data_IF_916884216118
#
_entry.id   IF_916884216118
#
_cell.length_a   1.000
_cell.length_b   1.000
_cell.length_c   1.000
_cell.angle_alpha   90.00
_cell.angle_beta   90.00
_cell.angle_gamma   90.00
#
_symmetry.space_group_name_H-M   'P 1'
#
loop_
_entity.id
_entity.type
_entity.pdbx_description
1 polymer ?
#
# COMPACT_ATOMS: atom_id res chain seq x y z
N UNK A 1 12.25 11.64 -13.89
CA UNK A 1 11.93 11.67 -11.84
C UNK A 1 13.57 10.99 -11.97
N UNK A 2 13.94 11.10 -10.30
CA UNK A 2 14.64 10.71 -9.80
C UNK A 2 14.83 9.36 -10.00
N UNK A 3 16.00 8.28 -10.43
CA UNK A 3 15.90 6.93 -10.62
C UNK A 3 15.30 6.61 -9.45
N UNK A 4 15.91 6.81 -8.10
CA UNK A 4 15.15 6.38 -6.66
C UNK A 4 13.89 6.24 -6.54
N UNK A 5 13.08 7.27 -7.18
CA UNK A 5 11.50 7.88 -7.01
C UNK A 5 11.05 6.76 -7.61
N UNK A 6 11.13 6.29 -9.19
CA UNK A 6 10.87 5.46 -10.17
C UNK A 6 11.51 3.63 -9.19
N UNK A 7 12.37 3.29 -8.99
CA UNK A 7 12.70 2.17 -8.13
C UNK A 7 11.92 2.31 -7.22
N UNK A 8 11.01 2.89 -6.12
CA UNK A 8 9.89 2.71 -5.15
C UNK A 8 8.81 2.29 -5.93
N UNK A 9 8.08 3.41 -6.95
CA UNK A 9 7.15 2.86 -7.67
C UNK A 9 7.31 1.83 -8.20
N UNK A 10 8.38 1.17 -8.69
CA UNK A 10 8.04 -0.26 -9.42
C UNK A 10 7.81 -1.23 -8.67
N UNK A 11 8.63 -0.63 -7.30
CA UNK A 11 8.14 -2.21 -6.10
C UNK A 11 7.04 -2.14 -5.73
N UNK A 12 6.50 -0.50 -5.50
CA UNK A 12 5.01 -0.54 -5.17
C UNK A 12 3.99 -1.34 -5.70
N UNK A 13 3.91 -1.29 -7.50
CA UNK A 13 3.20 -1.59 -8.44
C UNK A 13 3.70 -3.14 -8.52
N UNK A 14 5.08 -3.75 -8.12
CA UNK A 14 5.08 -4.95 -8.28
C UNK A 14 4.48 -5.86 -6.87
N UNK A 15 4.57 -4.82 -5.68
CA UNK A 15 3.93 -5.12 -4.95
C UNK A 15 2.17 -5.33 -4.53
N UNK A 16 1.55 -4.81 -5.68
CA UNK A 16 0.17 -4.72 -5.82
C UNK A 16 0.42 -5.82 -7.08
N UNK A 17 1.11 -6.22 -7.68
CA UNK A 17 0.91 -7.13 -8.58
C UNK A 17 0.97 -8.84 -7.75
N UNK A 18 2.40 -8.99 -6.93
CA UNK A 18 2.14 -9.73 -5.91
C UNK A 18 0.67 -9.68 -4.82
N UNK A 19 -0.19 -9.06 -4.23
CA UNK A 19 -0.70 -9.18 -3.69
C UNK A 19 -2.32 -9.67 -4.70
N UNK A 20 -2.33 -9.49 -5.70
CA UNK A 20 -3.55 -9.31 -7.00
C UNK A 20 -3.61 -11.50 -7.10
N UNK A 21 -1.98 -11.74 -7.77
CA UNK A 21 -1.77 -13.23 -7.63
C UNK A 21 -2.19 -14.07 -6.36
N UNK A 22 -1.71 -13.44 -5.58
CA UNK A 22 -1.85 -14.22 -4.38
C UNK A 22 -3.44 -14.42 -3.83
N UNK A 23 -3.78 -13.70 -3.58
CA UNK A 23 -5.68 -13.68 -3.80
C UNK A 23 -6.32 -14.28 -4.85
N UNK A 24 -5.90 -14.76 -6.12
CA UNK A 24 -6.27 -15.34 -6.99
C UNK A 24 -5.92 -16.31 -7.10
N UNK A 25 -5.02 -17.00 -6.31
CA UNK A 25 -4.56 -18.23 -5.76
C UNK A 25 -5.14 -18.80 -4.84
N UNK A 26 -5.42 -17.97 -3.95
CA UNK A 26 -6.24 -18.01 -2.59
C UNK A 26 -7.88 -18.58 -2.88
N UNK A 27 -8.09 -18.09 -3.91
CA UNK A 27 -9.74 -17.96 -4.32
C UNK A 27 -10.01 -19.16 -5.84
N UNK A 28 -9.13 -19.28 -6.67
CA UNK A 28 -9.32 -20.06 -7.72
C UNK A 28 -8.53 -21.19 -7.47
N UNK A 29 -10.00 -22.84 -6.96
CA UNK A 29 -9.75 -24.26 -6.98
C UNK A 29 -9.08 -24.68 -8.08
N UNK A 30 -8.89 -24.25 -9.18
CA UNK A 30 -8.11 -24.53 -10.73
C UNK A 30 -6.72 -24.33 -10.51
N UNK A 31 -6.17 -23.01 -9.82
CA UNK A 31 -5.40 -22.30 -9.53
C UNK A 31 -4.57 -23.41 -8.58
N UNK A 32 -5.13 -23.42 -7.37
CA UNK A 32 -5.17 -24.67 -6.16
C UNK A 32 -4.32 -25.95 -6.80
N UNK A 33 -5.18 -26.58 -7.32
CA UNK A 33 -4.81 -27.63 -7.65
C UNK A 33 -3.77 -27.91 -8.91
N UNK A 34 -3.40 -26.79 -9.43
CA UNK A 34 -2.23 -26.81 -10.51
C UNK A 34 -0.82 -26.67 -9.62
N UNK A 35 -0.42 -26.03 -8.34
CA UNK A 35 0.07 -25.55 -7.52
C UNK A 35 0.20 -27.04 -6.43
N UNK A 36 -0.84 -27.80 -6.49
CA UNK A 36 -1.01 -29.08 -5.10
C UNK A 36 -1.71 -28.59 -3.86
N UNK A 37 -1.87 -27.29 -4.20
CA UNK A 37 -2.48 -26.59 -2.71
C UNK A 37 -3.92 -27.25 -2.62
N UNK A 38 -4.51 -27.82 -0.90
CA UNK A 38 -6.20 -28.12 -0.58
C UNK A 38 -6.96 -26.79 -1.10
N UNK A 39 -7.89 -27.47 -0.81
CA UNK A 39 -9.27 -26.31 -0.65
C UNK A 39 -9.12 -25.26 0.37
N UNK A 40 -8.68 -25.41 1.63
CA UNK A 40 -8.65 -24.82 3.03
C UNK A 40 -6.98 -23.93 2.43
N UNK A 41 -6.34 -23.62 1.56
CA UNK A 41 -5.01 -22.96 1.62
C UNK A 41 -5.15 -21.79 1.16
N UNK A 42 -4.95 -20.60 2.01
CA UNK A 42 -5.14 -19.72 1.50
C UNK A 42 -3.83 -18.76 1.87
N UNK A 43 -3.79 -17.21 0.90
CA UNK A 43 -3.00 -16.63 0.97
C UNK A 43 -3.18 -14.84 1.50
N UNK A 44 -4.07 -15.27 2.33
CA UNK A 44 -4.35 -14.21 2.32
C UNK A 44 -3.83 -13.05 3.65
N UNK A 45 -3.43 -13.76 4.50
CA UNK A 45 -2.65 -12.29 5.26
C UNK A 45 -0.84 -12.86 4.36
N UNK A 46 -0.60 -12.99 3.34
CA UNK A 46 0.48 -12.41 2.30
C UNK A 46 -0.34 -11.24 1.68
N UNK A 47 -1.34 -11.44 0.97
CA UNK A 47 -1.75 -10.35 0.46
C UNK A 47 -1.98 -8.99 1.11
N UNK A 48 -2.17 -9.15 2.45
CA UNK A 48 -2.40 -7.82 3.63
C UNK A 48 -0.87 -7.36 3.59
N UNK A 49 0.02 -8.04 4.17
CA UNK A 49 1.41 -8.21 4.03
C UNK A 49 1.71 -7.06 2.46
N UNK A 50 1.46 -7.75 1.44
CA UNK A 50 2.02 -6.89 -0.05
C UNK A 50 1.26 -5.49 -0.07
N UNK A 51 -0.14 -5.68 -0.17
CA UNK A 51 -0.82 -4.36 0.03
C UNK A 51 -0.55 -3.44 1.30
N UNK A 52 0.21 -3.62 2.09
CA UNK A 52 0.79 -2.95 3.07
C UNK A 52 1.97 -2.34 2.43
N UNK A 53 2.99 -2.89 1.36
CA UNK A 53 4.08 -2.96 1.22
C UNK A 53 3.97 -2.05 0.12
N UNK A 54 2.75 -2.11 -0.83
CA UNK A 54 3.19 -1.35 -2.02
C UNK A 54 2.33 0.14 -1.68
N UNK A 55 1.88 0.26 -0.51
CA UNK A 55 1.42 1.76 0.11
C UNK A 55 2.50 1.92 0.32
N UNK A 56 3.79 1.13 1.54
CA UNK A 56 4.94 1.93 2.30
C UNK A 56 5.80 2.60 1.22
N UNK A 57 5.72 1.58 -0.04
CA UNK A 57 6.84 2.10 -0.78
C UNK A 57 6.33 2.87 -1.98
N UNK A 58 4.90 2.93 -2.04
CA UNK A 58 4.41 4.77 -3.28
C UNK A 58 4.65 6.05 -1.67
N UNK A 59 4.38 5.92 -0.78
CA UNK A 59 4.49 6.89 -0.16
C UNK A 59 5.77 6.96 0.76
N UNK A 60 6.86 5.89 0.33
CA UNK A 60 8.12 6.44 -0.01
C UNK A 60 8.51 6.98 -0.75
N UNK A 61 8.39 7.00 -1.73
CA UNK A 61 8.59 7.73 -3.54
C UNK A 61 8.32 9.01 -3.57
N UNK A 62 6.88 9.03 -3.16
CA UNK A 62 6.72 10.52 -2.73
C UNK A 62 7.39 11.63 -1.69
N UNK A 63 7.52 10.50 -0.65
CA UNK A 63 8.64 11.54 0.38
C UNK A 63 9.61 11.79 -0.43
N UNK A 64 10.29 10.62 -1.03
CA UNK A 64 12.00 11.20 -1.87
C UNK A 64 11.64 12.24 -3.01
N UNK A 65 10.19 12.14 -3.62
CA UNK A 65 9.97 13.24 -4.82
C UNK A 65 10.08 14.41 -4.03
N UNK A 66 9.37 14.87 -3.10
CA UNK A 66 9.58 16.33 -2.35
C UNK A 66 11.29 16.49 -1.47
N UNK A 67 12.21 15.52 -1.67
CA UNK A 67 13.15 15.36 -1.20
C UNK A 67 13.43 15.65 0.35
N UNK A 68 12.90 14.87 0.77
CA UNK A 68 12.69 14.35 2.28
C UNK A 68 13.40 12.73 2.40
N UNK A 69 14.41 12.72 2.68
CA UNK A 69 14.94 11.66 2.82
C UNK A 69 15.00 10.87 4.43
N UNK A 70 15.36 9.63 3.93
CA UNK A 70 15.13 8.61 5.23
C UNK A 70 16.37 8.75 6.05
N UNK A 71 15.96 8.64 7.03
CA UNK A 71 17.73 8.72 8.42
C UNK A 71 18.14 7.25 8.27
N UNK A 72 17.44 6.55 8.33
CA UNK A 72 18.28 5.05 8.20
C UNK A 72 17.46 3.98 7.88
N UNK A 73 17.62 2.70 7.96
CA UNK A 73 17.22 1.53 7.40
C UNK A 73 16.76 0.85 8.42
N UNK A 74 16.52 0.82 9.93
CA UNK A 74 16.18 0.71 10.94
C UNK A 74 14.94 1.65 10.93
N UNK A 75 13.51 1.16 11.02
CA UNK A 75 12.23 1.81 11.83
C UNK A 75 11.96 2.98 10.94
N UNK A 76 12.21 2.08 8.76
CA UNK A 76 11.84 3.22 8.09
C UNK A 76 10.15 3.08 7.72
N UNK A 77 9.27 2.00 8.65
CA UNK A 77 8.17 2.48 8.32
C UNK A 77 7.28 3.70 9.22
N UNK A 78 7.89 3.76 10.78
CA UNK A 78 7.99 4.77 11.28
C UNK A 78 8.10 6.01 10.94
N UNK A 79 9.26 6.28 10.31
CA UNK A 79 9.86 7.11 9.56
C UNK A 79 9.06 7.77 8.76
N UNK A 80 8.79 7.01 7.71
CA UNK A 80 7.72 7.10 6.40
C UNK A 80 6.55 7.74 6.37
N UNK A 81 5.88 6.74 7.82
CA UNK A 81 4.16 7.48 8.50
C UNK A 81 4.45 8.69 9.25
N UNK A 82 5.49 8.73 9.76
CA UNK A 82 5.99 10.24 10.84
C UNK A 82 6.08 11.18 9.81
N UNK A 83 6.96 10.91 8.78
CA UNK A 83 6.85 12.50 7.44
C UNK A 83 5.87 12.30 6.58
N UNK A 84 5.36 11.25 6.33
CA UNK A 84 3.80 11.31 4.91
C UNK A 84 2.89 12.10 6.24
N UNK A 85 2.45 12.03 7.68
CA UNK A 85 1.44 12.27 8.26
C UNK A 85 1.96 14.14 8.39
N UNK A 86 3.84 14.80 8.68
CA UNK A 86 3.68 16.02 8.62
C UNK A 86 3.64 16.73 7.53
N UNK A 87 3.41 15.97 6.16
CA UNK A 87 2.73 16.69 4.72
C UNK A 87 1.65 17.02 4.71
N UNK A 88 0.53 15.95 5.60
CA UNK A 88 -0.90 15.98 5.19
C UNK A 88 -1.16 17.29 5.97
N UNK A 89 -0.74 16.85 7.37
CA UNK A 89 -0.68 18.04 8.50
C UNK A 89 -0.70 19.37 8.30
N UNK A 90 0.59 19.66 7.16
CA UNK A 90 0.97 21.16 6.91
C UNK A 90 0.21 21.43 5.89
N UNK A 91 -0.89 20.39 5.29
CA UNK A 91 -1.36 20.99 3.91
C UNK A 91 -1.45 20.28 2.89
N UNK A 92 0.29 20.14 2.48
CA UNK A 92 1.37 19.66 1.30
C UNK A 92 -0.05 18.90 0.51
N UNK A 93 -0.38 17.77 0.74
CA UNK A 93 -0.91 16.99 0.02
C UNK A 93 -2.38 16.99 -0.02
N UNK A 94 -3.10 17.87 0.70
CA UNK A 94 -4.53 18.92 0.25
C UNK A 94 -4.19 19.45 -0.55
N UNK A 95 -3.51 20.47 -1.11
CA UNK A 95 -3.01 21.77 -2.25
C UNK A 95 -2.88 20.90 -3.66
N UNK A 96 -2.26 19.13 -3.28
CA UNK A 96 -1.91 18.68 -4.38
C UNK A 96 -3.22 17.74 -5.41
N UNK A 97 -3.92 17.06 -3.77
CA UNK A 97 -5.34 16.82 -4.64
C UNK A 97 -6.30 18.00 -4.89
N UNK A 98 -6.25 19.11 -4.19
CA UNK A 98 -7.06 20.06 -5.02
C UNK A 98 -6.78 20.62 -6.74
N UNK A 99 -5.45 20.53 -6.60
CA UNK A 99 -4.93 20.89 -7.86
C UNK A 99 -5.35 19.44 -9.04
N UNK A 100 -5.31 17.96 -8.41
CA UNK A 100 -5.85 17.30 -9.65
C UNK A 100 -6.98 16.86 -9.54
N UNK A 101 -7.78 17.10 -8.54
CA UNK A 101 -9.14 16.93 -8.91
C UNK A 101 -10.09 17.60 -9.16
N UNK A 102 -10.02 19.09 -9.41
CA UNK A 102 -11.03 20.19 -9.05
C UNK A 102 -12.15 19.77 -7.98
N UNK A 103 -13.10 18.86 -7.85
CA UNK A 103 -13.87 18.72 -7.13
C UNK A 103 -14.11 17.55 -6.17
N UNK A 104 -13.37 16.46 -5.94
CA UNK A 104 -12.95 15.59 -5.30
C UNK A 104 -12.40 15.75 -3.67
N UNK A 105 -13.39 15.48 -2.61
CA UNK A 105 -13.39 15.98 -1.09
C UNK A 105 -12.92 14.44 -0.77
N UNK A 106 -11.77 13.49 -1.03
CA UNK A 106 -11.05 12.95 -0.87
C UNK A 106 -9.85 14.16 -0.09
N UNK A 107 -10.15 13.65 1.45
CA UNK A 107 -9.03 14.51 1.91
C UNK A 107 -7.91 13.77 2.37
N UNK A 108 -6.60 14.57 2.32
CA UNK A 108 -5.34 14.46 2.91
C UNK A 108 -5.31 13.26 3.76
N UNK A 109 -6.89 12.92 4.99
CA UNK A 109 -6.55 12.40 5.81
C UNK A 109 -7.14 11.10 5.78
N UNK A 110 -7.72 10.58 4.51
CA UNK A 110 -7.69 9.61 4.15
C UNK A 110 -6.66 9.18 3.70
N UNK A 111 -5.62 9.31 2.94
CA UNK A 111 -4.41 8.61 2.90
C UNK A 111 -3.55 8.94 4.12
N UNK A 112 -3.99 9.45 5.15
CA UNK A 112 -3.10 8.80 5.96
C UNK A 112 -3.25 7.80 6.82
N UNK A 113 -4.90 7.93 7.05
CA UNK A 113 -5.96 7.12 7.26
C UNK A 113 -5.31 5.33 7.05
N UNK A 114 -5.35 5.46 5.54
CA UNK A 114 -5.10 4.30 4.61
C UNK A 114 -3.57 3.47 5.27
N UNK A 115 -2.63 4.43 5.55
CA UNK A 115 -1.22 4.32 5.89
C UNK A 115 -1.03 3.85 7.11
N UNK A 116 -1.88 4.29 7.91
CA UNK A 116 -1.97 4.03 9.39
C UNK A 116 -2.67 2.70 9.72
N UNK A 117 -4.13 2.25 9.34
CA UNK A 117 -4.85 1.22 9.48
C UNK A 117 -4.31 -0.09 8.69
N UNK A 118 -2.91 0.13 7.40
CA UNK A 118 -3.16 -1.22 6.65
C UNK A 118 -1.50 -1.76 7.56
N UNK A 119 -0.49 -0.60 8.29
CA UNK A 119 0.56 -0.84 8.98
C UNK A 119 0.08 -1.52 9.99
N UNK A 120 -1.27 -1.30 11.05
CA UNK A 120 -1.67 -1.48 12.48
C UNK A 120 -1.94 -3.21 11.76
N UNK A 121 -2.76 -3.15 10.85
CA UNK A 121 -3.17 -4.74 10.41
C UNK A 121 -2.34 -5.53 9.55
N UNK A 122 -1.23 -5.71 8.96
CA UNK A 122 -0.26 -6.22 8.96
C UNK A 122 0.59 -6.55 10.17
N UNK A 123 0.27 -5.81 11.53
CA UNK A 123 0.69 -6.57 12.46
C UNK A 123 -0.18 -7.67 12.94
N UNK A 124 -0.82 -7.19 13.27
CA UNK A 124 -2.27 -8.06 13.77
C UNK A 124 -2.51 -9.67 12.68
N UNK A 125 -3.09 -9.71 11.69
CA UNK A 125 -3.45 -10.41 10.55
C UNK A 125 -2.05 -11.36 10.22
N UNK A 126 -0.86 -10.96 10.23
CA UNK A 126 0.58 -11.49 9.75
C UNK A 126 0.76 -12.87 11.29
N UNK A 127 0.23 -12.11 12.07
CA UNK A 127 0.85 -13.04 13.21
C UNK A 127 0.09 -13.75 14.61
N UNK A 128 -1.07 -13.47 14.52
CA UNK A 128 -2.44 -13.35 15.57
C UNK A 128 -3.39 -13.88 14.94
N UNK A 129 -3.48 -14.71 13.56
CA UNK A 129 -4.77 -14.85 13.27
C UNK A 129 -4.46 -16.38 12.38
N UNK A 130 -5.63 -17.15 11.96
CA UNK A 130 -5.15 -18.54 10.58
C UNK A 130 -5.88 -17.56 9.45
N UNK A 131 -4.83 -17.98 8.48
CA UNK A 131 -5.31 -16.99 6.63
C UNK A 131 -6.28 -16.83 6.15
N UNK A 132 -7.06 -17.90 6.70
CA UNK A 132 -8.12 -18.37 6.08
C UNK A 132 -9.58 -17.31 6.63
N UNK A 133 -9.20 -16.70 7.89
CA UNK A 133 -9.85 -15.80 8.48
C UNK A 133 -10.16 -14.11 7.80
N UNK A 134 -9.05 -14.21 6.60
CA UNK A 134 -8.11 -12.90 6.72
C UNK A 134 -8.42 -12.64 5.15
N UNK A 135 -9.87 -13.22 4.54
CA UNK A 135 -10.30 -12.93 3.25
C UNK A 135 -10.72 -11.56 2.97
N UNK A 136 -11.96 -11.21 4.42
CA UNK A 136 -12.23 -9.76 3.96
C UNK A 136 -11.12 -8.78 4.19
N UNK A 137 -10.47 -8.59 5.29
CA UNK A 137 -8.85 -7.67 5.76
C UNK A 137 -8.36 -7.59 4.12
N UNK A 138 -8.04 -9.14 3.86
CA UNK A 138 -7.46 -8.91 2.72
C UNK A 138 -7.84 -8.15 1.21
N UNK A 139 -9.16 -8.35 1.04
CA UNK A 139 -9.61 -7.53 0.09
C UNK A 139 -9.79 -6.23 0.32
N UNK A 140 -10.22 -5.91 1.72
CA UNK A 140 -9.98 -4.19 2.02
C UNK A 140 -8.46 -3.82 1.68
N UNK A 141 -7.15 -4.92 2.25
CA UNK A 141 -6.05 -3.85 1.84
C UNK A 141 -5.86 -3.91 0.75
N UNK A 142 -5.92 -4.94 -0.27
CA UNK A 142 -5.92 -4.36 -1.85
C UNK A 142 -6.46 -3.73 -2.71
N UNK A 143 -7.76 -3.40 -1.72
CA UNK A 143 -8.74 -1.88 -2.09
C UNK A 143 -7.57 -0.94 -1.67
N UNK A 144 -7.54 -1.08 -0.79
CA UNK A 144 -6.92 0.33 0.05
C UNK A 144 -5.49 0.61 -0.92
N UNK A 145 -4.94 -0.65 -1.07
CA UNK A 145 -3.07 -0.29 -1.68
C UNK A 145 -3.59 0.13 -3.16
N UNK A 146 -4.37 -0.10 -3.34
CA UNK A 146 -4.87 0.20 -5.00
C UNK A 146 -5.18 1.76 -4.79
N UNK A 147 -5.74 2.11 -4.22
CA UNK A 147 -6.59 3.45 -3.88
C UNK A 147 -5.19 4.32 -3.79
N UNK A 148 -4.46 4.20 -2.57
CA UNK A 148 -3.41 5.17 -2.29
C UNK A 148 -2.57 5.39 -3.52
N UNK A 149 -2.14 3.67 -3.90
CA UNK A 149 -0.83 4.17 -5.63
C UNK A 149 -1.65 4.44 -6.80
N UNK A 150 -2.98 4.92 -6.71
CA UNK A 150 -3.64 5.60 -7.56
C UNK A 150 -3.52 7.39 -7.72
N UNK A 151 -3.35 7.68 -6.16
CA UNK A 151 -3.25 8.47 -5.71
C UNK A 151 -1.77 9.30 -6.22
N UNK A 152 -0.76 8.46 -5.43
CA UNK A 152 0.79 8.92 -5.04
C UNK A 152 0.85 9.09 -6.88
N UNK A 153 0.32 8.25 -7.96
CA UNK A 153 0.98 8.53 -8.94
C UNK A 153 0.53 9.50 -9.54
N UNK A 154 -0.49 9.93 -9.43
CA UNK A 154 -1.25 11.32 -9.50
C UNK A 154 -0.26 12.52 -9.12
N UNK A 155 0.37 12.66 -8.03
CA UNK A 155 0.92 13.49 -7.53
C UNK A 155 2.10 13.31 -8.13
N UNK A 156 2.65 12.21 -8.53
CA UNK A 156 3.90 12.51 -9.12
C UNK A 156 3.65 12.71 -11.01
N UNK A 157 2.58 12.98 -11.06
CA UNK A 157 2.39 12.81 -12.72
C UNK A 157 2.34 11.68 -13.79
N UNK A 158 2.63 10.80 -12.72
CA UNK A 158 1.96 9.63 -13.77
C UNK A 158 0.67 9.01 -14.16
N UNK A 159 0.17 8.78 -15.00
CA UNK A 159 -1.23 8.00 -15.38
C UNK A 159 -1.00 6.88 -15.24
#
# INVERSE_FOLDING_TARGET
MDSKVSLFMDRAQNSIFASQALKKISEDDSIKKTFGFTKEDSFYSSVINHSYYAIFYAAKAYLLSRNIPLKSKQGQHQQVYFEFRKLVQGGEIEKELLRIYEENKLKAEVLLDILKSEKEKRTDFTYETIPQANKTPAEESLNNALTFISHIKRFLGER
#
